data_IF_596750800230
#
_entry.id   IF_596750800230
#
_cell.length_a   1.000
_cell.length_b   1.000
_cell.length_c   1.000
_cell.angle_alpha   90.00
_cell.angle_beta   90.00
_cell.angle_gamma   90.00
#
_symmetry.space_group_name_H-M   'P 1'
#
loop_
_entity.id
_entity.type
_entity.pdbx_description
1 polymer ?
#
# COMPACT_ATOMS: atom_id res chain seq x y z
N UNK A 1 -15.65 -25.85 -16.78
CA UNK A 1 -14.36 -25.59 -17.14
C UNK A 1 -13.64 -26.97 -17.36
N UNK A 2 -13.20 -27.64 -18.23
CA UNK A 2 -12.60 -28.87 -18.57
C UNK A 2 -11.64 -28.86 -17.65
N UNK A 3 -11.13 -29.62 -16.77
CA UNK A 3 -10.00 -29.98 -16.16
C UNK A 3 -9.08 -31.11 -17.09
N UNK A 4 -7.88 -30.98 -16.59
CA UNK A 4 -6.72 -31.77 -17.04
C UNK A 4 -7.04 -33.22 -16.90
N UNK A 5 -7.77 -33.71 -15.82
CA UNK A 5 -8.54 -34.89 -15.55
C UNK A 5 -9.53 -35.20 -16.60
N UNK A 6 -10.05 -34.56 -16.52
CA UNK A 6 -11.30 -34.57 -17.52
C UNK A 6 -11.05 -34.54 -18.89
N UNK A 7 -9.62 -34.07 -19.24
CA UNK A 7 -9.52 -34.40 -20.72
C UNK A 7 -8.35 -35.26 -21.20
N UNK A 8 -8.24 -35.89 -20.02
CA UNK A 8 -7.22 -37.17 -19.85
C UNK A 8 -7.98 -38.48 -19.87
N UNK A 9 -9.34 -38.61 -19.23
CA UNK A 9 -9.99 -39.20 -19.28
C UNK A 9 -10.78 -39.04 -20.69
N UNK A 10 -10.55 -38.31 -21.53
CA UNK A 10 -11.52 -38.27 -22.62
C UNK A 10 -10.44 -38.83 -23.89
N UNK A 11 -9.24 -38.98 -23.27
CA UNK A 11 -8.06 -39.10 -24.30
C UNK A 11 -8.10 -40.48 -24.36
N UNK A 12 -8.07 -41.35 -23.08
CA UNK A 12 -8.26 -42.68 -22.64
C UNK A 12 -9.53 -43.16 -23.28
N UNK A 13 -10.71 -42.69 -23.08
CA UNK A 13 -12.14 -43.15 -23.82
C UNK A 13 -11.84 -43.13 -25.22
N UNK A 14 -10.95 -42.16 -25.91
CA UNK A 14 -10.93 -42.14 -27.71
C UNK A 14 -10.14 -43.64 -27.43
N UNK A 15 -9.15 -43.65 -27.05
CA UNK A 15 -8.24 -45.05 -27.49
C UNK A 15 -8.97 -46.45 -27.61
N UNK A 16 -10.29 -46.41 -26.17
CA UNK A 16 -10.69 -47.58 -25.98
C UNK A 16 -12.03 -47.84 -27.10
N UNK A 17 -12.09 -46.67 -27.51
CA UNK A 17 -13.29 -46.74 -28.60
C UNK A 17 -14.37 -46.20 -27.99
N UNK A 18 -14.81 -45.72 -27.04
CA UNK A 18 -16.07 -45.12 -26.03
C UNK A 18 -16.28 -44.12 -26.45
N UNK A 19 -15.51 -43.21 -26.77
CA UNK A 19 -15.95 -42.08 -28.03
C UNK A 19 -15.23 -41.75 -29.36
N UNK A 20 -16.13 -40.63 -30.22
CA UNK A 20 -15.65 -41.21 -31.69
C UNK A 20 -14.81 -39.80 -31.82
N UNK A 21 -13.64 -39.42 -32.75
CA UNK A 21 -13.02 -38.38 -32.66
C UNK A 21 -13.30 -37.13 -32.98
N UNK A 22 -14.49 -36.98 -33.57
CA UNK A 22 -15.27 -35.49 -33.35
C UNK A 22 -15.63 -35.03 -31.99
N UNK A 23 -16.73 -36.16 -31.08
CA UNK A 23 -16.31 -35.83 -29.46
C UNK A 23 -15.01 -35.34 -28.71
N UNK A 24 -14.09 -35.77 -29.05
CA UNK A 24 -12.82 -36.04 -28.74
C UNK A 24 -12.34 -34.31 -29.08
N UNK A 25 -12.46 -33.76 -30.77
CA UNK A 25 -12.10 -32.81 -30.92
C UNK A 25 -12.92 -31.42 -30.13
N UNK A 26 -14.08 -31.54 -29.96
CA UNK A 26 -14.36 -30.69 -29.20
C UNK A 26 -14.24 -30.42 -27.60
N UNK A 27 -13.81 -31.82 -26.71
CA UNK A 27 -13.50 -31.40 -25.57
C UNK A 27 -11.84 -30.59 -26.17
N UNK A 28 -11.22 -31.37 -26.90
CA UNK A 28 -9.86 -30.89 -26.54
C UNK A 28 -9.76 -29.26 -26.76
N UNK A 29 -10.62 -28.91 -27.97
CA UNK A 29 -10.85 -27.22 -28.80
C UNK A 29 -11.51 -26.74 -27.42
N UNK A 30 -12.36 -26.88 -26.54
CA UNK A 30 -13.12 -26.32 -24.88
C UNK A 30 -12.08 -26.17 -23.61
N UNK A 31 -11.34 -27.23 -24.01
CA UNK A 31 -9.79 -27.37 -23.00
C UNK A 31 -8.54 -26.66 -23.28
N UNK A 32 -8.64 -26.13 -24.03
CA UNK A 32 -7.03 -25.20 -24.81
C UNK A 32 -7.91 -24.23 -24.68
N UNK A 33 -9.25 -23.72 -24.50
CA UNK A 33 -10.00 -22.24 -24.47
C UNK A 33 -9.74 -21.64 -23.09
N UNK A 34 -10.36 -23.22 -22.18
CA UNK A 34 -10.60 -22.59 -20.62
C UNK A 34 -8.96 -22.33 -20.09
N UNK A 35 -8.00 -23.44 -20.82
CA UNK A 35 -6.69 -23.23 -20.26
C UNK A 35 -6.27 -21.90 -20.74
N UNK A 36 -6.53 -21.23 -21.87
CA UNK A 36 -5.82 -20.13 -22.29
C UNK A 36 -6.41 -18.34 -21.45
N UNK A 37 -7.89 -19.15 -21.03
CA UNK A 37 -8.35 -18.39 -20.35
C UNK A 37 -7.87 -18.19 -18.66
N UNK A 38 -7.54 -19.38 -17.88
CA UNK A 38 -6.76 -19.66 -16.94
C UNK A 38 -5.59 -18.70 -17.07
N UNK A 39 -4.62 -19.20 -17.67
CA UNK A 39 -3.16 -18.46 -18.04
C UNK A 39 -3.70 -16.86 -18.12
N UNK A 40 -4.10 -16.52 -18.78
CA UNK A 40 -4.85 -14.98 -18.87
C UNK A 40 -5.31 -13.93 -17.57
N UNK A 41 -6.03 -15.24 -16.96
CA UNK A 41 -6.50 -14.43 -15.28
C UNK A 41 -5.73 -14.66 -14.63
N UNK A 42 -4.57 -15.61 -14.47
CA UNK A 42 -3.16 -15.22 -13.37
C UNK A 42 -2.36 -14.30 -13.83
N UNK A 43 -1.71 -14.29 -15.07
CA UNK A 43 -0.76 -13.05 -15.91
C UNK A 43 -1.59 -11.79 -15.60
N UNK A 44 -2.79 -11.49 -15.86
CA UNK A 44 -3.55 -10.48 -15.55
C UNK A 44 -3.67 -9.98 -14.08
N UNK A 45 -3.73 -11.24 -13.18
CA UNK A 45 -3.77 -10.63 -11.63
C UNK A 45 -2.55 -10.47 -11.29
N UNK A 46 -1.62 -11.03 -12.00
CA UNK A 46 0.00 -10.57 -11.29
C UNK A 46 0.63 -9.29 -11.67
N UNK A 47 0.27 -8.91 -12.74
CA UNK A 47 0.43 -7.78 -13.34
C UNK A 47 -0.34 -6.20 -12.62
N UNK A 48 -1.26 -6.77 -12.15
CA UNK A 48 -1.85 -5.81 -11.24
C UNK A 48 -1.21 -5.19 -9.92
N UNK A 49 -0.83 -7.26 -9.27
CA UNK A 49 -0.28 -6.86 -8.39
C UNK A 49 1.27 -6.19 -7.98
N UNK A 50 1.62 -5.96 -8.99
CA UNK A 50 2.79 -5.48 -9.71
C UNK A 50 2.56 -3.88 -9.69
N UNK A 51 2.12 -3.62 -10.22
CA UNK A 51 1.74 -2.29 -10.46
C UNK A 51 1.07 -1.60 -8.98
N UNK A 52 0.47 -1.99 -8.51
CA UNK A 52 -0.03 -2.03 -6.72
C UNK A 52 1.23 -1.57 -6.11
N UNK A 53 2.15 -1.87 -6.38
CA UNK A 53 3.04 -2.91 -4.65
C UNK A 53 4.04 -1.72 -5.31
N UNK A 54 4.24 -1.53 -6.65
CA UNK A 54 5.43 0.00 -7.58
C UNK A 54 4.24 1.09 -7.02
N UNK A 55 3.02 1.57 -6.90
CA UNK A 55 2.25 2.47 -6.39
C UNK A 55 2.55 3.02 -4.85
N UNK A 56 2.18 1.83 -4.28
CA UNK A 56 2.66 1.75 -2.97
C UNK A 56 4.02 2.85 -2.53
N UNK A 57 4.76 1.63 -2.85
CA UNK A 57 6.25 1.89 -3.13
C UNK A 57 7.04 3.53 -3.35
N UNK A 58 6.02 3.71 -4.76
CA UNK A 58 6.34 5.05 -5.59
C UNK A 58 5.85 6.49 -4.39
N UNK A 59 4.64 6.19 -3.74
CA UNK A 59 3.72 6.59 -2.65
C UNK A 59 4.91 7.05 -1.07
N UNK A 60 5.54 6.47 -0.98
CA UNK A 60 6.55 6.42 0.20
C UNK A 60 6.85 8.06 0.10
N UNK A 61 6.97 8.60 1.57
CA UNK A 61 7.14 10.75 1.33
C UNK A 61 8.51 10.24 2.82
N UNK A 62 9.11 10.95 2.43
CA UNK A 62 10.25 11.06 3.32
C UNK A 62 10.38 12.62 3.49
N UNK A 63 10.51 13.25 4.72
CA UNK A 63 10.80 14.84 5.09
C UNK A 63 11.45 15.00 5.80
N UNK A 64 12.66 15.78 5.88
CA UNK A 64 13.15 16.33 7.03
C UNK A 64 13.16 18.09 7.00
N UNK A 65 13.13 17.61 8.51
CA UNK A 65 13.24 18.96 9.09
C UNK A 65 14.54 19.42 10.46
N UNK A 66 14.83 20.64 10.07
CA UNK A 66 15.81 21.06 11.47
C UNK A 66 14.60 21.01 12.52
N UNK A 67 15.17 20.86 14.14
CA UNK A 67 14.55 21.51 14.94
C UNK A 67 14.73 22.74 15.79
N UNK A 68 14.32 23.69 15.33
CA UNK A 68 14.72 25.25 15.88
C UNK A 68 14.03 25.71 16.99
N UNK A 69 14.41 26.37 17.47
CA UNK A 69 13.92 27.01 18.87
C UNK A 69 11.79 27.24 18.95
N UNK A 70 11.79 27.53 18.01
CA UNK A 70 10.07 27.72 17.40
C UNK A 70 9.38 26.44 17.57
N UNK A 71 10.19 25.51 17.63
CA UNK A 71 9.42 24.11 17.38
C UNK A 71 9.41 23.22 18.80
N UNK A 72 10.18 24.04 19.94
CA UNK A 72 10.47 23.30 21.24
C UNK A 72 9.46 23.58 22.34
N UNK A 73 9.57 22.94 23.13
CA UNK A 73 8.67 23.33 24.39
C UNK A 73 9.62 24.21 25.71
N UNK A 74 9.52 24.42 26.34
CA UNK A 74 10.13 24.93 27.23
C UNK A 74 11.16 23.92 28.37
N UNK A 75 11.16 22.74 28.23
CA UNK A 75 12.66 21.90 28.15
C UNK A 75 13.04 21.67 27.00
N UNK A 76 12.97 22.27 25.90
CA UNK A 76 14.31 22.10 24.65
C UNK A 76 13.83 21.31 24.24
N UNK A 77 12.75 20.52 24.19
CA UNK A 77 12.50 19.51 23.11
C UNK A 77 11.08 19.75 22.24
N UNK A 78 11.32 19.28 21.16
CA UNK A 78 10.04 19.24 20.19
C UNK A 78 8.64 19.32 21.05
N UNK A 79 7.81 20.44 20.31
CA UNK A 79 6.47 20.47 21.50
C UNK A 79 5.80 19.16 20.41
N UNK A 80 5.07 18.84 20.98
CA UNK A 80 4.27 17.23 20.74
C UNK A 80 3.27 17.38 19.48
N UNK A 81 2.35 18.72 19.87
CA UNK A 81 2.10 19.19 18.76
C UNK A 81 2.59 19.65 17.38
N UNK A 82 3.65 20.15 17.10
CA UNK A 82 4.43 20.31 16.42
C UNK A 82 4.81 19.04 15.41
N UNK A 83 5.18 17.73 15.82
CA UNK A 83 5.58 16.48 15.62
C UNK A 83 4.38 16.10 15.18
N UNK A 84 3.06 16.04 15.80
CA UNK A 84 1.62 15.11 14.94
C UNK A 84 1.89 15.94 13.94
N UNK A 85 1.77 17.38 14.05
CA UNK A 85 1.72 18.40 12.23
C UNK A 85 2.57 18.12 11.13
N UNK A 86 4.08 17.59 11.57
CA UNK A 86 4.37 17.14 10.77
C UNK A 86 4.06 15.39 10.34
N UNK A 87 3.94 14.17 11.40
CA UNK A 87 3.36 13.58 10.62
C UNK A 87 2.27 13.02 10.04
N UNK A 88 0.77 14.62 10.09
CA UNK A 88 -0.04 14.36 9.46
C UNK A 88 -0.41 14.55 7.97
N UNK A 89 0.93 16.10 7.69
CA UNK A 89 1.44 16.57 6.33
C UNK A 89 1.91 15.27 5.57
N UNK A 90 2.97 14.41 6.24
CA UNK A 90 3.98 13.55 5.82
C UNK A 90 2.63 11.89 5.34
N UNK A 91 1.60 11.79 6.26
CA UNK A 91 0.78 11.07 5.93
C UNK A 91 0.00 11.80 4.63
N UNK A 92 -0.85 12.78 4.45
CA UNK A 92 -1.57 13.84 3.47
C UNK A 92 -0.64 13.13 2.30
N UNK A 93 0.61 13.72 2.37
CA UNK A 93 1.43 13.81 1.22
C UNK A 93 1.47 12.04 0.11
N UNK A 94 1.69 11.29 1.36
CA UNK A 94 1.62 9.79 1.23
C UNK A 94 0.34 9.29 0.36
N UNK A 95 -0.98 9.49 1.16
CA UNK A 95 -2.01 9.34 0.43
C UNK A 95 -2.41 9.70 -0.79
N UNK A 96 -1.85 11.46 -1.06
CA UNK A 96 -1.95 11.58 -2.09
C UNK A 96 -1.51 11.47 -3.24
N UNK A 97 0.31 11.17 -3.00
CA UNK A 97 0.94 10.50 -3.75
C UNK A 97 0.44 8.79 -4.39
N UNK A 98 -0.27 8.38 -3.45
CA UNK A 98 -1.42 7.35 -3.59
C UNK A 98 -1.98 7.38 -4.88
N UNK A 99 -3.13 8.20 -4.11
CA UNK A 99 -4.33 7.88 -4.78
C UNK A 99 -4.87 8.84 -5.61
N UNK A 100 -3.83 10.13 -5.72
CA UNK A 100 -4.25 11.28 -6.81
C UNK A 100 -5.56 11.26 -6.61
N UNK A 101 -6.31 11.49 -5.56
CA UNK A 101 -7.80 12.31 -5.56
C UNK A 101 -7.34 13.20 -4.10
N UNK A 102 -8.72 13.77 -4.09
CA UNK A 102 -8.71 14.93 -2.57
C UNK A 102 -8.99 13.86 -1.85
N UNK A 103 -8.36 13.78 -0.38
CA UNK A 103 -7.76 13.35 0.55
C UNK A 103 -8.14 14.20 1.51
N UNK A 104 -8.62 13.26 2.60
CA UNK A 104 -8.64 13.93 4.38
C UNK A 104 -8.29 13.07 5.22
N UNK A 105 -7.78 13.63 6.35
CA UNK A 105 -7.41 12.88 7.60
C UNK A 105 -8.88 12.59 8.33
N UNK A 106 -8.97 11.64 8.48
CA UNK A 106 -10.19 11.13 9.53
C UNK A 106 -10.04 10.67 10.92
N UNK A 107 -8.97 10.22 11.40
CA UNK A 107 -8.46 9.60 12.14
C UNK A 107 -7.15 9.72 12.33
N UNK A 108 -6.32 9.54 13.67
CA UNK A 108 -5.31 9.01 13.83
C UNK A 108 -4.75 7.79 15.02
N UNK A 109 -4.38 6.53 15.01
CA UNK A 109 -4.59 5.66 15.82
C UNK A 109 -3.67 6.10 17.05
N UNK A 110 -3.52 5.41 17.85
CA UNK A 110 -2.72 5.58 19.15
C UNK A 110 -0.88 6.00 18.01
N UNK A 111 -0.66 6.98 19.02
CA UNK A 111 0.80 7.49 18.86
C UNK A 111 1.47 7.56 19.75
N UNK A 112 2.89 6.73 19.68
CA UNK A 112 3.71 6.31 21.30
C UNK A 112 4.47 7.17 20.75
N UNK A 113 4.98 8.55 21.86
CA UNK A 113 5.72 9.12 21.65
C UNK A 113 7.05 8.30 23.03
N UNK A 114 8.32 7.48 21.84
CA UNK A 114 8.87 6.43 22.82
C UNK A 114 10.20 7.65 23.28
N UNK A 115 10.65 8.40 22.04
CA UNK A 115 11.56 9.18 22.81
C UNK A 115 11.22 10.83 22.84
N UNK A 116 12.03 11.61 23.27
CA UNK A 116 12.24 12.93 23.15
C UNK A 116 12.64 13.47 22.55
N UNK A 117 12.94 14.75 21.52
CA UNK A 117 13.37 15.30 20.06
C UNK A 117 14.10 16.54 20.85
N UNK A 118 15.36 16.38 21.13
CA UNK A 118 15.98 17.68 21.78
C UNK A 118 16.22 18.50 20.34
N UNK A 119 15.95 19.83 20.86
CA UNK A 119 16.69 21.02 20.02
C UNK A 119 17.98 20.55 19.05
N UNK A 120 18.09 21.19 18.19
CA UNK A 120 19.28 21.48 17.67
C UNK A 120 19.60 19.20 16.81
N UNK A 121 18.33 19.22 16.64
CA UNK A 121 18.55 17.50 15.88
C UNK A 121 17.76 18.13 14.50
N UNK A 122 17.83 16.85 13.73
CA UNK A 122 17.52 16.75 12.47
C UNK A 122 16.23 15.51 12.72
N UNK A 123 15.18 15.72 12.33
CA UNK A 123 13.82 14.85 12.25
C UNK A 123 13.75 14.59 10.97
N UNK A 124 13.69 13.55 10.83
CA UNK A 124 13.12 12.14 10.04
C UNK A 124 12.03 11.66 9.78
N UNK A 125 11.34 12.04 9.12
CA UNK A 125 9.68 11.73 8.78
C UNK A 125 9.54 11.07 7.35
N UNK A 126 9.12 9.78 8.05
CA UNK A 126 8.71 8.22 6.91
C UNK A 126 7.59 8.05 6.87
N UNK A 127 6.34 8.19 5.62
CA UNK A 127 5.47 7.96 5.96
C UNK A 127 5.71 6.53 4.35
N UNK A 128 4.58 5.47 5.10
CA UNK A 128 4.50 4.37 4.34
C UNK A 128 3.03 4.17 4.18
N UNK A 129 2.47 3.91 3.03
CA UNK A 129 1.23 3.03 2.85
C UNK A 129 1.01 1.44 3.68
N UNK A 130 0.14 1.59 4.70
CA UNK A 130 0.17 0.23 5.49
C UNK A 130 -0.82 -0.75 4.60
N UNK A 131 -2.02 -0.22 4.93
CA UNK A 131 -3.47 -0.87 4.83
C UNK A 131 -4.49 0.55 3.81
N UNK A 132 -4.81 -0.90 2.59
CA UNK A 132 -5.70 0.08 1.53
C UNK A 132 -6.89 -1.05 1.66
N UNK A 133 -8.32 0.20 1.54
CA UNK A 133 -9.23 -0.38 1.69
C UNK A 133 -10.30 0.21 0.73
N UNK A 134 -11.73 0.06 0.89
CA UNK A 134 -11.92 0.53 -0.76
C UNK A 134 -12.08 2.21 -0.83
N UNK A 135 -12.50 2.94 0.32
CA UNK A 135 -12.44 4.52 0.19
C UNK A 135 -11.36 5.06 1.11
N UNK A 136 -10.90 4.50 1.88
CA UNK A 136 -9.58 4.66 3.01
C UNK A 136 -8.22 3.82 2.98
N UNK A 137 -7.28 4.59 3.57
CA UNK A 137 -6.22 3.85 3.66
C UNK A 137 -5.44 4.88 4.66
N UNK A 138 -4.91 3.45 5.50
CA UNK A 138 -3.89 3.87 6.92
C UNK A 138 -2.70 4.14 6.39
N UNK A 139 -1.90 5.06 6.38
CA UNK A 139 -0.35 5.24 6.64
C UNK A 139 0.00 5.16 7.73
N UNK A 140 1.11 4.47 7.78
CA UNK A 140 1.65 4.55 9.02
C UNK A 140 3.23 5.45 8.74
N UNK A 141 3.14 5.83 9.98
CA UNK A 141 4.34 6.78 10.26
C UNK A 141 5.56 6.56 10.90
N UNK A 142 6.88 6.70 10.57
CA UNK A 142 7.92 6.78 11.70
C UNK A 142 8.85 8.26 11.56
N UNK A 143 8.91 8.46 12.86
CA UNK A 143 9.86 9.77 13.23
C UNK A 143 11.26 9.16 13.83
N UNK A 144 12.23 9.23 13.05
CA UNK A 144 13.41 9.33 13.47
C UNK A 144 14.41 10.49 14.13
N UNK A 145 15.16 10.66 15.16
CA UNK A 145 15.81 11.69 15.52
C UNK A 145 16.94 11.63 14.74
N UNK A 146 17.78 12.05 14.13
CA UNK A 146 19.32 12.21 13.63
C UNK A 146 20.43 13.57 14.58
N UNK A 147 21.49 13.31 14.41
CA UNK A 147 22.25 14.00 14.93
C UNK A 147 22.87 15.06 13.85
N UNK A 148 22.79 16.63 14.15
CA UNK A 148 23.44 17.22 13.34
C UNK A 148 24.98 17.03 12.99
N UNK A 149 25.82 16.19 13.89
CA UNK A 149 27.08 16.18 14.04
C UNK A 149 27.65 14.74 14.28
N UNK A 150 26.58 13.86 14.38
CA UNK A 150 26.96 12.42 14.36
C UNK A 150 26.49 11.29 13.40
N UNK A 151 27.01 10.76 12.92
CA UNK A 151 26.12 9.84 11.99
C UNK A 151 25.43 8.69 13.04
N UNK A 152 24.10 8.28 12.30
CA UNK A 152 23.23 7.19 12.79
C UNK A 152 21.94 8.30 13.48
N UNK A 153 20.55 7.64 13.36
CA UNK A 153 19.28 8.25 13.46
C UNK A 153 18.50 6.85 14.57
N UNK A 154 17.83 7.54 15.70
CA UNK A 154 16.88 6.62 16.18
C UNK A 154 15.69 6.57 15.91
N UNK A 155 14.86 5.92 15.77
CA UNK A 155 13.34 5.90 16.09
C UNK A 155 12.76 6.56 17.02
N UNK A 156 11.73 7.17 17.18
CA UNK A 156 11.50 7.91 18.34
C UNK A 156 9.95 7.76 18.37
N UNK A 157 9.30 7.90 17.05
CA UNK A 157 8.00 8.47 17.26
C UNK A 157 7.45 7.31 16.07
N UNK A 158 6.33 6.46 16.32
CA UNK A 158 5.56 6.27 15.56
C UNK A 158 3.74 6.25 16.02
N UNK A 159 3.15 6.05 14.65
CA UNK A 159 1.98 6.18 14.43
C UNK A 159 1.18 5.88 13.23
N UNK A 160 -0.10 5.79 13.22
CA UNK A 160 -1.04 5.09 11.88
C UNK A 160 -1.93 6.19 11.72
N UNK A 161 -2.24 7.16 10.43
CA UNK A 161 -3.47 7.94 10.20
C UNK A 161 -3.96 7.22 9.09
N UNK A 162 -5.36 7.30 9.59
CA UNK A 162 -6.57 7.15 8.16
C UNK A 162 -7.08 8.16 7.32
N UNK A 163 -6.91 8.33 6.19
CA UNK A 163 -7.12 9.04 5.63
C UNK A 163 -8.24 8.34 4.55
N UNK A 164 -9.16 9.32 4.06
CA UNK A 164 -10.40 8.82 3.05
C UNK A 164 -10.00 9.89 1.87
N UNK A 165 -10.50 8.75 0.73
CA UNK A 165 -10.54 9.85 -0.56
C UNK A 165 -11.96 10.31 -0.55
N UNK A 166 -12.21 11.64 -1.58
CA UNK A 166 -13.63 12.82 -1.11
C UNK A 166 -13.95 13.07 -2.66
N UNK A 167 -14.85 13.46 -3.44
CA UNK A 167 -14.97 13.98 -4.41
C UNK A 167 -15.32 15.38 -4.06
N UNK A 168 -15.63 16.20 -4.89
CA UNK A 168 -16.53 17.38 -4.85
C UNK A 168 -17.66 17.99 -3.73
N UNK A 169 -18.34 17.01 -3.70
CA UNK A 169 -19.36 16.84 -2.81
C UNK A 169 -19.29 16.36 -1.50
N UNK A 170 -17.79 15.81 -1.06
CA UNK A 170 -17.32 15.57 0.51
C UNK A 170 -17.85 14.25 0.39
N UNK A 171 -18.16 13.62 -0.93
CA UNK A 171 -18.38 11.95 -0.16
C UNK A 171 -17.14 10.61 -0.79
N UNK A 172 -16.98 9.76 0.35
CA UNK A 172 -16.58 8.98 -0.07
C UNK A 172 -16.20 8.15 -1.54
N UNK A 173 -14.96 8.17 -2.57
CA UNK A 173 -15.20 7.40 -3.59
C UNK A 173 -13.89 6.64 -3.44
N UNK A 174 -13.84 5.66 -4.36
CA UNK A 174 -12.95 4.31 -4.08
C UNK A 174 -11.06 4.84 -4.17
N UNK A 175 -10.19 4.55 -3.48
CA UNK A 175 -8.64 4.98 -3.50
C UNK A 175 -8.36 4.50 -4.92
N UNK A 176 -8.64 4.09 -5.61
CA UNK A 176 -7.97 3.48 -6.74
C UNK A 176 -9.20 3.69 -7.93
#
# INVERSE_FOLDING_TARGET
>A
MITKEEYLQAKESLQEGKITQDVFLLIEQKYEQDKQRKNKITSEEWSKDDALQKRVKNAETVVYKAVFPGDTNHHNTMFGGTVLSYMDEVAFLTATRFSRKPIVTVSSDKINFEHSIPSGTIVKVVGKVAEIGRTSMKVFIEVFIESMYREGSELAITGTFTLVAINENKRPVAII
#
